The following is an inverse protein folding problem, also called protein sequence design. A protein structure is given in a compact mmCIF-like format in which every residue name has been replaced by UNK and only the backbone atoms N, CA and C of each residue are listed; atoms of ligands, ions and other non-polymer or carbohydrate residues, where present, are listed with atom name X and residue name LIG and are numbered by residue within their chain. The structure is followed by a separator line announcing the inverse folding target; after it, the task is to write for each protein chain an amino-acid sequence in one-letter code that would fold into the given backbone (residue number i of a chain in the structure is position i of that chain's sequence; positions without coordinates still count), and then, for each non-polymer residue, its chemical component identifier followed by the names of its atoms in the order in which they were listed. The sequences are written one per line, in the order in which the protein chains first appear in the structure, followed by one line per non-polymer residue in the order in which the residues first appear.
data_IF_889101277107
#
_entry.id   IF_889101277107
#
_cell.length_a   1.000
_cell.length_b   1.000
_cell.length_c   1.000
_cell.angle_alpha   90.00
_cell.angle_beta   90.00
_cell.angle_gamma   90.00
#
_symmetry.space_group_name_H-M   'P 1'
#
loop_
_entity.id
_entity.type
_entity.pdbx_description
1 polymer ?
#
# COMPACT_ATOMS: atom_id res chain seq x y z
N UNK A 1 -1.84 -28.09 11.17
CA UNK A 1 -1.37 -28.42 12.64
C UNK A 1 -0.80 -27.81 13.34
N UNK A 2 -0.29 -26.28 12.57
CA UNK A 2 -0.23 -24.99 13.75
C UNK A 2 -1.20 -24.28 14.02
N UNK A 3 -2.43 -24.13 12.67
CA UNK A 3 -3.77 -23.35 13.34
C UNK A 3 -4.22 -23.68 14.39
N UNK A 4 -3.77 -25.45 14.78
CA UNK A 4 -4.75 -25.59 16.03
C UNK A 4 -4.17 -25.31 17.46
N UNK A 5 -2.78 -25.02 17.63
CA UNK A 5 -2.22 -24.83 18.60
C UNK A 5 -2.83 -22.71 18.85
N UNK A 6 -2.43 -21.96 18.26
CA UNK A 6 -2.99 -20.61 18.49
C UNK A 6 -4.57 -20.38 19.05
N UNK A 7 -5.27 -21.18 18.46
CA UNK A 7 -6.49 -21.25 18.81
C UNK A 7 -7.39 -21.40 19.94
N UNK A 8 -6.38 -22.05 20.46
CA UNK A 8 -6.75 -23.07 21.67
C UNK A 8 -6.45 -22.10 23.16
N UNK A 9 -5.98 -20.98 23.16
CA UNK A 9 -5.17 -20.00 24.14
C UNK A 9 -6.40 -18.68 24.41
N UNK A 10 -6.79 -18.51 23.16
CA UNK A 10 -7.51 -16.50 23.06
C UNK A 10 -9.16 -17.22 22.28
N UNK A 11 -9.68 -18.43 22.17
CA UNK A 11 -10.93 -18.42 21.50
C UNK A 11 -10.42 -17.96 20.09
N UNK A 12 -11.56 -18.22 19.37
CA UNK A 12 -12.46 -17.97 17.87
C UNK A 12 -13.22 -17.13 18.26
N UNK A 13 -13.14 -15.59 17.31
CA UNK A 13 -13.78 -14.78 16.99
C UNK A 13 -15.75 -15.04 17.37
N UNK A 14 -16.64 -14.75 18.11
CA UNK A 14 -17.65 -15.29 17.50
C UNK A 14 -18.45 -15.83 16.42
N UNK A 15 -18.00 -14.42 15.22
CA UNK A 15 -18.50 -14.84 14.09
C UNK A 15 -17.59 -15.76 12.98
N UNK A 16 -16.44 -15.68 13.41
CA UNK A 16 -15.85 -17.59 12.81
C UNK A 16 -16.06 -18.39 13.52
N UNK A 17 -16.62 -18.40 14.95
CA UNK A 17 -17.35 -19.61 15.24
C UNK A 17 -18.64 -20.00 14.33
N UNK A 18 -19.47 -18.80 14.19
CA UNK A 18 -20.96 -18.43 13.61
C UNK A 18 -21.00 -19.27 12.45
N UNK A 19 -19.51 -19.32 11.37
CA UNK A 19 -19.27 -19.31 10.05
C UNK A 19 -19.18 -20.83 9.81
N UNK A 20 -18.10 -21.11 10.82
CA UNK A 20 -17.99 -22.84 11.02
C UNK A 20 -18.93 -23.22 11.29
N UNK A 21 -20.09 -23.11 12.09
CA UNK A 21 -21.33 -23.83 12.28
C UNK A 21 -22.53 -24.26 11.47
N UNK A 22 -22.52 -22.76 10.36
CA UNK A 22 -22.75 -22.61 9.47
C UNK A 22 -22.70 -23.07 8.66
N UNK A 23 -21.00 -23.58 7.86
CA UNK A 23 -20.84 -24.54 7.00
C UNK A 23 -21.03 -25.48 7.05
N UNK A 24 -20.61 -26.19 8.93
CA UNK A 24 -20.49 -27.76 8.97
C UNK A 24 -22.43 -27.64 9.01
N UNK A 25 -23.34 -27.07 9.65
CA UNK A 25 -24.92 -27.39 9.19
C UNK A 25 -25.12 -27.70 7.27
N UNK A 26 -24.79 -26.86 6.74
CA UNK A 26 -24.34 -27.28 5.22
C UNK A 26 -24.12 -28.48 4.75
N UNK A 27 -23.56 -29.50 5.50
CA UNK A 27 -22.55 -30.66 4.76
C UNK A 27 -21.46 -30.12 4.51
N UNK A 28 -21.32 -29.06 4.50
CA UNK A 28 -18.98 -28.96 4.26
C UNK A 28 -18.03 -29.59 5.12
N UNK A 29 -17.32 -30.41 4.65
CA UNK A 29 -16.49 -31.06 5.15
C UNK A 29 -15.79 -30.24 6.27
N UNK A 30 -15.48 -30.78 7.75
CA UNK A 30 -14.42 -30.42 8.28
C UNK A 30 -13.28 -30.10 7.91
N UNK A 31 -12.77 -30.88 6.85
CA UNK A 31 -11.37 -30.71 6.39
C UNK A 31 -11.19 -29.78 5.43
N UNK A 32 -12.90 -29.23 5.02
CA UNK A 32 -12.89 -28.14 3.77
C UNK A 32 -12.72 -26.95 4.57
N UNK A 33 -13.50 -26.69 5.88
CA UNK A 33 -13.65 -25.70 6.34
C UNK A 33 -12.31 -25.42 7.22
N UNK A 34 -11.41 -26.87 7.64
CA UNK A 34 -10.26 -26.17 8.24
C UNK A 34 -9.33 -25.47 6.90
N UNK A 35 -9.31 -25.87 5.53
CA UNK A 35 -9.12 -25.62 5.02
C UNK A 35 -8.76 -23.92 4.30
N UNK A 36 -10.25 -23.83 4.07
CA UNK A 36 -10.40 -22.43 4.67
C UNK A 36 -10.25 -21.21 5.20
N UNK A 37 -10.02 -21.87 6.55
CA UNK A 37 -9.72 -21.07 7.89
C UNK A 37 -8.30 -20.65 8.17
N UNK A 38 -7.59 -21.88 7.68
CA UNK A 38 -5.67 -21.50 7.26
C UNK A 38 -5.57 -20.70 6.19
N UNK A 39 -5.98 -20.74 5.12
CA UNK A 39 -5.96 -20.12 3.97
C UNK A 39 -6.09 -18.51 4.34
N UNK A 40 -7.52 -17.88 5.04
CA UNK A 40 -7.77 -16.83 5.44
C UNK A 40 -6.82 -16.43 6.31
N UNK A 41 -6.16 -17.26 7.30
CA UNK A 41 -5.27 -16.89 8.33
C UNK A 41 -4.44 -16.34 7.82
N UNK A 42 -3.65 -17.18 6.50
CA UNK A 42 -2.33 -16.81 6.04
C UNK A 42 -2.76 -15.53 5.53
N UNK A 43 -3.32 -15.66 4.75
CA UNK A 43 -3.96 -14.37 3.61
C UNK A 43 -4.04 -12.68 4.70
N UNK A 44 -4.60 -13.05 5.91
CA UNK A 44 -4.77 -12.25 7.27
C UNK A 44 -3.41 -11.71 7.70
N UNK A 45 -2.52 -12.95 7.94
CA UNK A 45 -0.96 -12.50 8.57
C UNK A 45 -0.17 -11.52 7.47
N UNK A 46 -0.69 -12.45 6.11
CA UNK A 46 0.57 -11.45 4.71
C UNK A 46 -0.24 -10.06 4.72
N UNK A 47 -1.24 -9.93 4.70
CA UNK A 47 -1.94 -8.62 4.89
C UNK A 47 -1.15 -7.74 6.28
N UNK A 48 -0.96 -8.31 7.33
CA UNK A 48 -0.72 -7.83 8.32
C UNK A 48 0.91 -7.28 8.30
N UNK A 49 1.60 -8.17 7.91
CA UNK A 49 3.22 -8.01 7.52
C UNK A 49 3.22 -6.76 6.43
N UNK A 50 2.67 -7.24 5.17
CA UNK A 50 2.66 -6.29 4.09
C UNK A 50 2.08 -4.35 4.51
N UNK A 51 1.26 -4.22 5.61
CA UNK A 51 1.01 -3.12 6.29
C UNK A 51 2.25 -2.04 6.92
N UNK A 52 3.32 -3.06 6.95
CA UNK A 52 4.82 -2.36 7.50
C UNK A 52 5.56 -1.54 6.32
N UNK A 53 5.03 -2.04 4.96
CA UNK A 53 5.34 -1.90 3.62
C UNK A 53 5.12 -1.01 3.21
N UNK A 54 5.26 0.31 3.04
CA UNK A 54 4.88 1.85 2.39
C UNK A 54 5.46 1.89 0.85
N UNK A 55 4.58 1.87 -0.38
CA UNK A 55 4.97 2.38 -1.34
C UNK A 55 4.59 3.89 -1.48
N UNK A 56 5.72 4.83 -1.73
CA UNK A 56 5.61 6.63 -1.77
C UNK A 56 5.51 6.59 -3.16
N UNK A 57 5.07 7.08 -4.23
CA UNK A 57 4.67 7.02 -5.67
C UNK A 57 4.83 8.47 -5.38
N UNK A 58 5.92 9.31 -6.47
CA UNK A 58 6.49 10.53 -6.85
C UNK A 58 7.22 10.66 -7.86
N UNK A 59 6.50 11.76 -8.97
CA UNK A 59 7.45 12.10 -9.89
C UNK A 59 8.70 12.37 -9.84
N UNK A 60 9.83 11.45 -10.36
CA UNK A 60 11.48 11.94 -10.77
C UNK A 60 11.81 13.04 -11.49
N UNK A 61 10.83 12.91 -13.00
CA UNK A 61 11.51 13.95 -13.81
C UNK A 61 11.07 15.10 -14.19
N UNK A 62 9.99 15.25 -13.67
CA UNK A 62 8.99 16.88 -13.80
C UNK A 62 8.83 17.60 -12.39
N UNK A 63 8.76 16.73 -11.35
CA UNK A 63 8.17 17.27 -9.76
C UNK A 63 9.14 17.55 -8.92
N UNK A 64 10.53 18.58 -9.35
CA UNK A 64 11.22 19.00 -8.26
C UNK A 64 10.86 20.31 -7.54
N UNK A 65 9.51 20.71 -7.50
CA UNK A 65 9.14 21.70 -6.85
C UNK A 65 8.19 21.27 -5.51
N UNK A 66 7.97 20.10 -5.64
CA UNK A 66 7.44 18.95 -4.65
C UNK A 66 8.16 17.84 -3.78
N UNK A 67 9.64 17.62 -4.25
CA UNK A 67 10.60 17.22 -3.56
C UNK A 67 10.80 17.16 -2.19
N UNK A 68 10.59 18.80 -1.53
CA UNK A 68 10.88 18.46 -0.37
C UNK A 68 9.88 17.91 0.43
N UNK A 69 8.40 18.14 -0.07
CA UNK A 69 7.19 17.50 0.55
C UNK A 69 7.24 15.58 0.53
N UNK A 70 7.96 15.17 -0.95
CA UNK A 70 7.81 14.15 -0.98
C UNK A 70 8.80 13.22 0.20
N UNK A 71 10.40 14.44 -0.27
CA UNK A 71 11.24 14.11 1.61
C UNK A 71 10.66 13.86 2.86
N UNK A 72 9.73 14.98 3.13
CA UNK A 72 9.04 14.57 4.62
C UNK A 72 8.44 14.06 4.86
N UNK A 73 7.38 13.11 3.67
CA UNK A 73 6.33 12.39 3.67
C UNK A 73 7.55 10.92 3.68
N UNK A 74 8.36 10.71 3.22
CA UNK A 74 9.17 9.60 3.45
C UNK A 74 9.81 9.69 4.54
N UNK A 75 10.08 10.39 5.37
CA UNK A 75 11.43 10.55 6.42
C UNK A 75 10.23 10.71 7.48
N UNK A 76 8.89 10.91 7.43
CA UNK A 76 7.79 10.75 8.36
C UNK A 76 7.41 9.17 8.48
N UNK A 77 6.90 8.74 7.81
CA UNK A 77 6.27 7.69 7.18
C UNK A 77 7.23 6.40 8.37
N UNK A 78 8.57 6.80 7.53
CA UNK A 78 9.94 5.79 8.44
C UNK A 78 9.52 6.06 10.35
N UNK A 79 9.51 7.59 10.62
CA UNK A 79 9.85 8.22 12.02
C UNK A 79 8.40 7.39 12.56
N UNK A 80 7.21 7.10 11.94
CA UNK A 80 5.87 6.03 12.51
C UNK A 80 6.22 4.51 12.18
N UNK A 81 7.62 4.07 11.83
CA UNK A 81 8.39 2.53 11.80
C UNK A 81 7.78 1.74 10.89
N UNK A 82 7.32 2.52 9.74
CA UNK A 82 6.67 1.80 8.89
C UNK A 82 8.05 1.35 7.35
N UNK A 83 8.41 0.13 6.85
CA UNK A 83 9.70 0.74 5.61
C UNK A 83 8.94 1.04 4.21
N UNK A 84 9.80 1.93 3.98
CA UNK A 84 9.19 2.79 2.80
C UNK A 84 10.13 2.39 1.71
N UNK A 85 9.30 1.23 0.34
CA UNK A 85 10.07 0.92 -0.77
C UNK A 85 10.68 1.30 -1.53
N UNK A 86 10.09 2.82 -1.70
CA UNK A 86 10.62 3.59 -2.88
C UNK A 86 11.40 4.88 -2.29
N UNK A 87 12.41 4.60 -1.38
CA UNK A 87 12.98 5.64 -0.82
C UNK A 87 13.84 6.57 -1.75
N UNK A 88 14.25 5.81 -3.18
CA UNK A 88 14.74 6.77 -3.88
C UNK A 88 13.93 7.99 -4.88
N UNK A 89 12.46 7.83 -4.37
CA UNK A 89 11.40 8.80 -5.01
C UNK A 89 12.09 10.70 -4.40
N UNK A 90 12.18 10.12 -2.96
CA UNK A 90 12.59 11.77 -2.24
C UNK A 90 14.48 11.35 -2.18
N UNK A 91 14.97 10.90 -2.87
CA UNK A 91 16.69 11.15 -2.71
C UNK A 91 16.87 12.38 -3.74
N UNK A 92 18.00 13.08 -3.32
CA UNK A 92 18.50 13.63 -4.36
C UNK A 92 19.51 13.64 -5.52
N UNK A 93 19.56 11.62 -5.26
CA UNK A 93 20.13 11.40 -6.13
C UNK A 93 18.81 10.26 -6.58
N UNK A 94 18.01 10.01 -7.30
CA UNK A 94 17.31 9.18 -7.03
C UNK A 94 17.57 7.79 -7.74
N UNK A 95 18.49 8.12 -9.33
CA UNK A 95 18.88 6.97 -9.92
C UNK A 95 19.93 6.18 -8.84
N UNK A 96 20.95 6.69 -8.36
CA UNK A 96 21.83 6.08 -7.70
C UNK A 96 21.55 5.58 -6.79
N UNK A 97 20.42 6.22 -5.77
CA UNK A 97 19.77 5.38 -4.62
C UNK A 97 19.18 4.26 -4.77
N UNK A 98 18.19 4.18 -6.23
CA UNK A 98 17.36 3.04 -6.80
C UNK A 98 18.28 2.26 -6.95
N UNK A 99 19.37 2.26 -7.99
CA UNK A 99 20.52 1.11 -8.40
C UNK A 99 21.11 0.87 -6.36
N UNK A 100 21.42 1.33 -5.44
CA UNK A 100 21.91 0.87 -4.39
C UNK A 100 20.98 -0.03 -3.71
N UNK A 101 19.54 0.53 -3.73
CA UNK A 101 18.95 -0.24 -2.96
C UNK A 101 18.00 -1.53 -3.62
N UNK A 102 18.42 -1.67 -5.13
CA UNK A 102 18.14 -3.16 -5.92
C UNK A 102 19.41 -3.98 -5.69
N UNK A 103 20.55 -3.49 -5.12
CA UNK A 103 22.05 -4.12 -5.10
C UNK A 103 22.97 -4.16 -6.45
N UNK A 104 22.87 -2.61 -7.07
CA UNK A 104 23.71 -2.24 -8.14
C UNK A 104 24.16 -3.54 -9.09
N UNK A 105 23.22 -3.66 -9.69
CA UNK A 105 22.87 -4.87 -10.95
C UNK A 105 24.28 -4.72 -12.00
N UNK A 106 24.72 -5.25 -12.85
CA UNK A 106 25.98 -4.90 -13.59
C UNK A 106 25.42 -4.60 -14.96
N UNK A 107 23.86 -4.36 -15.65
CA UNK A 107 23.65 -3.52 -16.24
C UNK A 107 22.16 -3.42 -15.47
N UNK A 108 21.32 -2.14 -16.08
CA UNK A 108 20.33 -1.39 -15.80
C UNK A 108 19.63 -0.69 -16.88
N UNK A 109 18.44 -1.30 -17.27
CA UNK A 109 17.44 -0.52 -18.15
C UNK A 109 15.72 -0.07 -17.73
N UNK A 110 15.34 0.86 -18.73
CA UNK A 110 14.31 1.30 -17.88
C UNK A 110 13.03 0.15 -17.55
N UNK A 111 13.11 -1.14 -18.11
CA UNK A 111 12.31 -2.34 -17.57
C UNK A 111 12.84 -2.50 -15.84
N UNK A 112 13.97 -2.46 -15.45
CA UNK A 112 14.83 -2.74 -13.97
C UNK A 112 13.49 -1.92 -12.92
N UNK A 113 13.73 -0.77 -13.63
CA UNK A 113 12.77 0.21 -12.75
C UNK A 113 11.39 -0.22 -12.57
N UNK A 114 10.53 -0.11 -13.94
CA UNK A 114 8.85 -1.00 -13.96
C UNK A 114 8.27 -1.99 -13.13
N UNK A 115 9.85 -2.97 -13.29
CA UNK A 115 9.75 -4.44 -12.76
C UNK A 115 9.86 -4.32 -11.04
N UNK A 116 10.80 -3.45 -10.87
CA UNK A 116 11.22 -3.49 -9.46
C UNK A 116 9.29 -3.00 -8.87
N UNK A 117 9.34 -1.59 -9.63
CA UNK A 117 8.30 -0.61 -8.64
C UNK A 117 7.29 -1.67 -8.46
N UNK A 118 6.65 -2.61 -9.98
CA UNK A 118 5.79 -3.18 -9.84
C UNK A 118 5.78 -4.35 -8.90
N UNK A 119 6.42 -4.76 -8.52
CA UNK A 119 7.03 -6.07 -7.48
C UNK A 119 7.08 -5.40 -5.95
N UNK A 120 7.62 -3.80 -5.86
CA UNK A 120 7.39 -3.00 -4.48
C UNK A 120 5.67 -3.52 -4.22
N UNK A 121 4.94 -2.40 -5.46
CA UNK A 121 3.37 -2.62 -5.34
C UNK A 121 2.65 -3.43 -4.89
N UNK A 122 3.02 -4.69 -5.75
CA UNK A 122 2.27 -6.10 -5.37
C UNK A 122 2.73 -6.13 -3.86
N UNK A 123 3.73 -5.92 -3.06
CA UNK A 123 3.92 -6.51 -1.71
C UNK A 123 3.59 -5.36 -0.92
N UNK A 124 3.60 -3.64 -1.07
CA UNK A 124 3.44 -2.72 -0.12
C UNK A 124 2.14 -2.63 0.43
N UNK A 125 1.70 -2.70 1.83
CA UNK A 125 0.40 -2.99 2.51
C UNK A 125 0.07 -1.84 2.37
N UNK A 126 0.34 0.06 2.38
CA UNK A 126 -0.35 0.75 2.01
C UNK A 126 0.55 1.45 0.78
N UNK A 127 -0.30 2.60 0.61
CA UNK A 127 0.12 3.23 -0.90
C UNK A 127 0.22 4.68 -0.77
N UNK A 128 1.17 5.59 -0.91
CA UNK A 128 0.67 6.96 -0.93
C UNK A 128 1.32 8.01 -2.40
N UNK A 129 0.80 8.61 -2.87
CA UNK A 129 0.87 9.03 -4.17
C UNK A 129 1.17 10.64 -4.08
N UNK A 130 2.11 11.49 -4.18
CA UNK A 130 2.15 12.71 -4.66
C UNK A 130 1.66 12.85 -5.91
N UNK A 131 0.68 13.55 -6.20
CA UNK A 131 -0.36 13.62 -7.72
C UNK A 131 0.17 14.94 -7.76
N UNK A 132 0.77 15.99 -7.12
CA UNK A 132 0.83 17.99 -7.13
C UNK A 132 0.80 17.92 -8.60
N UNK A 133 2.08 17.27 -8.97
CA UNK A 133 2.71 17.22 -10.78
C UNK A 133 1.59 15.86 -11.76
N UNK A 134 0.91 15.98 -12.68
CA UNK A 134 1.01 15.11 -13.39
C UNK A 134 2.28 14.29 -13.47
N UNK A 135 2.24 13.02 -13.99
CA UNK A 135 2.97 11.73 -13.72
C UNK A 135 2.32 10.62 -14.45
N UNK A 136 2.99 10.12 -15.76
CA UNK A 136 2.25 8.78 -16.22
C UNK A 136 3.43 8.02 -15.31
N UNK A 137 3.99 7.94 -15.10
CA UNK A 137 5.28 6.92 -14.32
C UNK A 137 3.83 6.80 -12.81
N UNK A 138 3.39 7.72 -12.13
CA UNK A 138 2.71 7.77 -10.98
C UNK A 138 1.81 7.45 -10.96
N UNK A 139 1.04 7.69 -11.88
CA UNK A 139 -0.59 6.83 -13.01
C UNK A 139 -0.69 6.38 -13.06
N UNK A 140 0.35 4.92 -13.66
CA UNK A 140 0.78 3.84 -14.25
C UNK A 140 0.98 3.25 -12.41
N UNK A 141 1.70 3.51 -11.50
CA UNK A 141 1.86 2.52 -10.43
C UNK A 141 0.35 2.83 -9.21
N UNK A 142 -0.30 4.28 -9.52
CA UNK A 142 -1.36 4.35 -9.04
C UNK A 142 -1.99 3.56 -9.24
N UNK A 143 -2.62 3.02 -10.68
CA UNK A 143 -3.57 1.95 -11.19
C UNK A 143 -3.44 0.76 -10.69
N UNK A 144 -1.90 0.24 -11.06
CA UNK A 144 -1.23 -0.63 -10.37
C UNK A 144 -1.36 -1.54 -9.41
N UNK A 145 -1.68 0.01 -8.58
CA UNK A 145 -2.11 -0.69 -6.83
C UNK A 145 -3.73 -0.91 -6.64
N UNK A 146 -4.50 0.01 -7.40
CA UNK A 146 -6.29 0.02 -7.35
C UNK A 146 -6.26 -1.27 -8.00
N UNK A 147 -5.37 -1.82 -9.01
CA UNK A 147 -6.05 -3.25 -9.40
C UNK A 147 -5.64 -4.29 -8.91
N UNK A 148 -5.15 -4.37 -7.65
CA UNK A 148 -3.90 -5.65 -6.72
C UNK A 148 -5.79 -6.30 -6.72
N UNK A 149 -6.53 -6.06 -6.20
CA UNK A 149 -7.93 -7.03 -6.01
C UNK A 149 -8.07 -8.00 -6.67
N UNK A 150 -8.41 -7.23 -8.43
CA UNK A 150 -8.76 -8.27 -9.23
C UNK A 150 -7.49 -8.92 -9.62
N UNK A 151 -6.51 -8.63 -9.57
CA UNK A 151 -5.06 -9.63 -9.88
C UNK A 151 -4.81 -10.80 -9.05
N UNK A 152 -6.08 -10.33 -7.93
CA UNK A 152 -5.62 -12.04 -6.72
C UNK A 152 -4.87 -11.23 -5.63
N UNK A 153 -4.17 -10.12 -5.88
CA UNK A 153 -4.16 -9.26 -4.48
C UNK A 153 -5.02 -8.92 -3.24
N UNK A 154 -4.29 -8.35 -2.45
CA UNK A 154 -4.56 -8.09 -1.21
C UNK A 154 -5.05 -6.61 -1.51
N UNK A 155 -6.07 -6.01 -1.36
CA UNK A 155 -6.61 -4.77 -1.28
C UNK A 155 -6.08 -3.69 -0.06
N UNK A 156 -5.18 -2.86 -0.71
CA UNK A 156 -4.38 -1.62 -0.15
C UNK A 156 -5.39 -0.43 -0.22
N UNK A 157 -4.65 0.08 1.01
CA UNK A 157 -5.12 1.23 1.28
C UNK A 157 -4.34 2.29 0.21
N UNK A 158 -5.58 3.44 -0.18
CA UNK A 158 -4.31 4.36 -0.79
C UNK A 158 -4.65 5.71 -0.55
N UNK A 159 -3.45 6.38 -0.57
CA UNK A 159 -3.69 8.35 -0.42
C UNK A 159 -2.77 8.51 -1.15
N UNK A 160 -3.50 9.74 -1.86
CA UNK A 160 -3.46 10.49 -3.17
C UNK A 160 -2.98 11.62 -2.31
N UNK A 161 -2.23 12.54 -2.31
CA UNK A 161 -1.33 13.50 -1.54
C UNK A 161 -1.44 14.83 -2.66
N UNK A 162 -2.10 16.58 -2.38
CA UNK A 162 -1.32 17.22 -3.66
C UNK A 162 -1.44 18.57 -3.05
N UNK A 163 -0.47 19.73 -3.54
CA UNK A 163 -0.36 20.93 -3.23
C UNK A 163 -2.18 21.47 -2.89
N UNK A 164 -2.46 22.26 -2.14
CA UNK A 164 -3.59 23.12 -1.76
C UNK A 164 -3.68 23.91 -3.41
N UNK A 165 -5.09 23.77 -3.92
CA UNK A 165 -5.61 24.53 -5.28
C UNK A 165 -5.20 23.38 -6.40
N UNK A 166 -4.23 22.30 -6.46
CA UNK A 166 -4.07 21.60 -7.26
C UNK A 166 -5.27 20.91 -8.00
N UNK A 167 -5.57 20.49 -9.22
CA UNK A 167 -6.70 20.06 -9.81
C UNK A 167 -6.39 18.55 -10.40
N UNK A 168 -6.42 17.11 -9.56
CA UNK A 168 -6.43 16.04 -9.77
C UNK A 168 -7.27 15.81 -11.15
N UNK A 169 -6.26 14.36 -12.01
CA UNK A 169 -7.26 14.02 -13.32
C UNK A 169 -8.23 13.48 -12.72
N UNK A 170 -9.40 13.71 -13.77
CA UNK A 170 -10.75 13.21 -13.25
C UNK A 170 -10.46 11.52 -13.66
N UNK A 171 -9.41 10.96 -13.98
CA UNK A 171 -9.04 9.77 -14.49
C UNK A 171 -8.55 8.69 -12.76
N UNK A 172 -8.14 10.01 -12.28
CA UNK A 172 -7.31 9.29 -11.13
C UNK A 172 -7.95 9.29 -9.73
N UNK A 173 -9.08 10.52 -10.06
CA UNK A 173 -10.03 11.15 -8.48
C UNK A 173 -11.31 10.45 -8.90
N UNK A 174 -11.55 10.10 -10.12
CA UNK A 174 -12.61 9.31 -10.49
C UNK A 174 -13.11 7.77 -9.88
N UNK A 175 -13.04 7.63 -8.47
CA UNK A 175 -13.30 6.60 -7.58
C UNK A 175 -14.99 6.19 -7.69
N UNK A 176 -15.32 4.80 -7.38
CA UNK A 176 -16.39 4.43 -7.37
C UNK A 176 -16.62 4.71 -5.44
N UNK A 177 -18.08 4.37 -5.44
CA UNK A 177 -18.79 4.81 -4.04
C UNK A 177 -17.99 3.76 -2.77
N UNK A 178 -17.85 2.61 -3.23
CA UNK A 178 -17.38 1.26 -2.71
C UNK A 178 -15.49 1.86 -2.39
N UNK A 179 -14.85 2.01 -2.99
CA UNK A 179 -13.70 2.51 -3.52
C UNK A 179 -13.05 3.45 -2.38
N UNK A 180 -13.98 4.62 -1.85
CA UNK A 180 -14.10 6.01 -0.99
C UNK A 180 -13.87 5.27 0.60
N UNK A 181 -14.14 3.78 0.56
CA UNK A 181 -13.53 3.55 1.88
C UNK A 181 -11.99 2.85 2.49
N UNK A 182 -11.59 3.20 1.33
CA UNK A 182 -9.82 2.99 1.61
C UNK A 182 -9.34 3.48 0.19
N UNK A 183 -9.35 4.60 -0.76
CA UNK A 183 -8.78 5.38 -1.13
C UNK A 183 -9.27 6.61 -0.89
N UNK A 184 -8.32 7.74 -0.43
CA UNK A 184 -8.19 9.00 -0.16
C UNK A 184 -7.74 9.91 -0.68
N UNK A 185 -8.12 11.06 -0.76
CA UNK A 185 -7.64 12.25 -1.96
C UNK A 185 -7.16 13.43 0.04
N UNK A 186 -6.27 13.60 -0.12
CA UNK A 186 -6.07 14.96 0.57
C UNK A 186 -5.51 16.52 -0.07
N UNK A 187 -5.14 17.53 -0.10
CA UNK A 187 -4.54 18.31 -0.22
C UNK A 187 -3.57 19.07 1.16
N UNK A 188 -2.81 19.10 0.89
CA UNK A 188 -1.87 20.20 1.78
C UNK A 188 -1.17 21.23 1.16
N UNK A 189 -1.18 22.39 2.52
CA UNK A 189 -0.56 23.57 1.86
C UNK A 189 0.69 23.50 2.44
N UNK A 190 0.96 22.58 3.82
CA UNK A 190 2.56 23.29 4.14
C UNK A 190 3.08 21.72 4.75
N UNK A 191 4.15 21.29 5.26
CA UNK A 191 4.86 20.09 6.22
C UNK A 191 3.88 19.74 7.32
N UNK A 192 3.10 21.15 8.05
CA UNK A 192 2.36 20.33 9.33
C UNK A 192 1.07 19.89 9.01
N UNK A 193 0.38 20.68 7.73
CA UNK A 193 -1.03 20.17 7.24
C UNK A 193 -0.80 18.48 6.54
N UNK A 194 1.00 18.09 5.47
CA UNK A 194 0.68 17.30 5.64
C UNK A 194 0.86 16.34 6.56
N UNK A 195 1.81 16.30 7.70
CA UNK A 195 1.83 15.53 8.55
C UNK A 195 0.53 14.79 9.45
N UNK A 196 -0.34 15.96 9.71
CA UNK A 196 -1.50 15.64 10.13
C UNK A 196 -2.16 14.81 9.11
N UNK A 197 -2.40 14.77 7.95
CA UNK A 197 -2.65 13.49 6.92
C UNK A 197 -2.07 12.70 6.92
N UNK A 198 -0.77 12.71 6.64
CA UNK A 198 -0.01 11.29 6.87
C UNK A 198 -0.51 10.32 8.12
N UNK A 199 -0.47 11.26 9.24
CA UNK A 199 -1.01 10.46 10.43
C UNK A 199 -2.47 9.42 10.50
N UNK A 200 -3.19 10.88 9.84
CA UNK A 200 -4.30 10.07 9.74
C UNK A 200 -4.86 9.00 9.40
N UNK A 201 -3.75 8.75 7.67
CA UNK A 201 -3.98 7.89 7.23
C UNK A 201 -3.22 6.34 7.65
N UNK A 202 -1.91 6.65 8.42
CA UNK A 202 -1.57 5.50 8.56
C UNK A 202 -2.31 5.02 10.13
N UNK A 203 -2.61 5.61 10.90
CA UNK A 203 -3.51 5.48 12.00
C UNK A 203 -4.91 4.41 12.24
N UNK A 204 -5.65 4.67 10.72
CA UNK A 204 -6.63 4.38 10.44
C UNK A 204 -6.52 2.94 9.41
N UNK A 205 -5.15 2.89 8.54
CA UNK A 205 -4.78 1.96 7.63
C UNK A 205 -3.90 0.63 7.93
N UNK A 206 -2.32 1.29 9.17
CA UNK A 206 -1.53 0.45 9.42
C UNK A 206 -2.23 -0.63 10.41
#
# INVERSE_FOLDING_TARGET
MIVSVMFLKTGLPDEVEKAIKTCLLADVSEGVVYHIIDAAWKMALQRHEARKEVFVAASLTRARSTLPYVKFAIKFVRGQGYRVLSEHNGADHPLKTFLEQVGNPETYNHNLFRDTDNTWIKKCGLFIADLTDPSHGVGGEWENCRLKPELGSFLTPMLGISLADTKVSAYVDGIREEEKSFIWFRSYRDEDDLAGILSEFLEKFG
#
